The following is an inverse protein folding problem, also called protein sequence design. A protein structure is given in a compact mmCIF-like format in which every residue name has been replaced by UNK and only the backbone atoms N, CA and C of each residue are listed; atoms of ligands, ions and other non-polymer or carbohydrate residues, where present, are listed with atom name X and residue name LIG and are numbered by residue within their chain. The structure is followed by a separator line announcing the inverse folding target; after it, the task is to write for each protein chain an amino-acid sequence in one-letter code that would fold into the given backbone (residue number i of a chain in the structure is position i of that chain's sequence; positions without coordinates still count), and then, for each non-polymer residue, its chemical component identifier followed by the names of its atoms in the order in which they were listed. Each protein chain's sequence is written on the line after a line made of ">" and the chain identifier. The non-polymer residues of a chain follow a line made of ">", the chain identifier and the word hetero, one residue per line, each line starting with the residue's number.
data_IF_608296009434
#
_entry.id   IF_608296009434
#
_cell.length_a   1.000
_cell.length_b   1.000
_cell.length_c   1.000
_cell.angle_alpha   90.00
_cell.angle_beta   90.00
_cell.angle_gamma   90.00
#
_symmetry.space_group_name_H-M   'P 1'
#
loop_
_entity.id
_entity.type
_entity.pdbx_description
1 polymer ?
#
# COMPACT_ATOMS: atom_id res chain seq x y z
N UNK A 1 51.55 -27.81 73.60
CA UNK A 1 52.34 -26.45 72.40
C UNK A 1 51.86 -26.34 71.27
N UNK A 2 51.20 -25.22 70.49
CA UNK A 2 50.57 -25.68 68.70
C UNK A 2 49.73 -26.78 68.50
N UNK A 3 48.38 -27.13 68.58
CA UNK A 3 47.78 -27.92 67.53
C UNK A 3 47.35 -27.37 66.10
N UNK A 4 47.60 -28.39 65.25
CA UNK A 4 47.62 -28.12 64.01
C UNK A 4 46.61 -27.84 63.62
N UNK A 5 46.13 -26.34 62.75
CA UNK A 5 44.80 -25.74 62.29
C UNK A 5 44.76 -26.97 61.13
N UNK A 6 43.43 -27.92 61.53
CA UNK A 6 42.74 -28.36 60.36
C UNK A 6 42.48 -27.54 58.94
N UNK A 7 43.19 -27.52 58.10
CA UNK A 7 42.56 -26.84 56.81
C UNK A 7 41.29 -27.82 55.94
N UNK A 8 40.03 -27.10 56.28
CA UNK A 8 38.57 -27.69 56.28
C UNK A 8 38.62 -27.82 54.69
N UNK A 9 38.35 -28.32 53.84
CA UNK A 9 38.17 -28.69 52.30
C UNK A 9 37.09 -27.86 51.84
N UNK A 10 36.57 -27.16 52.68
CA UNK A 10 34.80 -26.07 52.26
C UNK A 10 35.67 -25.08 51.40
N UNK A 11 36.86 -24.44 51.72
CA UNK A 11 37.49 -23.19 51.13
C UNK A 11 37.86 -23.29 49.92
N UNK A 12 37.82 -23.86 49.21
CA UNK A 12 38.43 -24.08 47.75
C UNK A 12 37.54 -24.45 46.35
N UNK A 13 36.18 -24.36 46.94
CA UNK A 13 35.38 -24.37 45.56
C UNK A 13 33.88 -23.60 45.41
N UNK A 14 34.33 -22.17 45.51
CA UNK A 14 33.25 -21.32 44.98
C UNK A 14 34.25 -19.73 44.48
N UNK A 15 35.00 -20.69 43.01
CA UNK A 15 35.35 -18.86 42.13
C UNK A 15 33.92 -18.88 41.02
N UNK A 16 33.17 -18.71 41.87
CA UNK A 16 31.97 -18.05 40.67
C UNK A 16 32.58 -17.63 39.36
N UNK A 17 32.41 -18.42 38.16
CA UNK A 17 32.66 -17.98 36.76
C UNK A 17 32.20 -16.72 36.72
N UNK A 18 32.78 -15.71 36.22
CA UNK A 18 32.53 -13.98 35.87
C UNK A 18 31.63 -14.10 34.77
N UNK A 19 30.66 -13.41 34.73
CA UNK A 19 29.57 -13.18 33.65
C UNK A 19 30.38 -12.73 32.67
N UNK A 20 30.08 -13.18 31.60
CA UNK A 20 30.47 -12.86 30.29
C UNK A 20 30.25 -11.14 29.74
N UNK A 21 30.43 -10.77 29.01
CA UNK A 21 29.70 -9.53 28.14
C UNK A 21 28.80 -9.28 27.69
N UNK A 22 28.62 -10.66 26.92
CA UNK A 22 27.21 -10.85 26.06
C UNK A 22 26.02 -11.52 27.27
N UNK A 23 26.48 -12.13 28.61
CA UNK A 23 25.70 -12.52 29.22
C UNK A 23 25.36 -11.62 30.15
N UNK A 24 25.77 -10.40 30.41
CA UNK A 24 25.80 -9.41 31.21
C UNK A 24 24.90 -8.43 30.16
N UNK A 25 25.29 -8.38 29.15
CA UNK A 25 23.85 -7.08 28.21
C UNK A 25 22.80 -8.20 27.99
N UNK A 26 22.50 -9.65 28.30
CA UNK A 26 21.40 -10.20 27.58
C UNK A 26 20.64 -10.19 29.19
N UNK A 27 21.35 -10.51 30.35
CA UNK A 27 20.68 -10.19 31.43
C UNK A 27 19.99 -9.01 31.70
N UNK A 28 20.62 -7.89 31.28
CA UNK A 28 20.49 -6.57 31.39
C UNK A 28 19.07 -5.91 30.56
N UNK A 29 19.05 -6.95 29.14
CA UNK A 29 17.79 -6.60 28.19
C UNK A 29 16.84 -7.22 29.02
N UNK A 30 16.99 -8.15 29.75
CA UNK A 30 16.02 -9.30 30.35
C UNK A 30 15.36 -8.37 31.89
N UNK A 31 15.70 -7.07 31.99
CA UNK A 31 15.40 -6.22 32.87
C UNK A 31 16.01 -6.30 34.50
N UNK A 32 17.52 -7.14 34.31
CA UNK A 32 17.45 -7.60 35.84
C UNK A 32 19.44 -7.03 35.82
N UNK A 33 19.10 -6.62 37.23
CA UNK A 33 20.77 -6.37 37.47
C UNK A 33 21.45 -7.46 37.53
N UNK A 34 22.86 -7.71 36.64
CA UNK A 34 23.52 -8.77 36.01
C UNK A 34 23.94 -9.27 37.74
N UNK A 35 24.53 -8.58 38.80
CA UNK A 35 25.47 -8.24 39.77
C UNK A 35 24.08 -9.44 40.65
N UNK A 36 22.89 -9.13 40.54
CA UNK A 36 21.60 -9.94 41.58
C UNK A 36 21.72 -10.95 41.46
N UNK A 37 21.89 -11.53 40.21
CA UNK A 37 21.66 -12.92 39.80
C UNK A 37 22.84 -13.35 39.73
N UNK A 38 24.40 -12.56 39.81
CA UNK A 38 25.58 -13.80 39.51
C UNK A 38 26.02 -14.65 40.35
N UNK A 39 25.10 -15.39 41.63
CA UNK A 39 25.45 -16.35 42.16
C UNK A 39 24.60 -17.32 41.75
N UNK A 40 23.48 -17.31 40.53
CA UNK A 40 22.69 -18.07 40.49
C UNK A 40 22.82 -18.91 39.01
N UNK A 41 23.70 -19.64 38.74
CA UNK A 41 23.86 -19.74 37.09
C UNK A 41 22.79 -20.49 36.20
N UNK A 42 21.37 -20.78 36.69
CA UNK A 42 20.35 -21.30 36.67
C UNK A 42 19.94 -20.71 36.16
N UNK A 43 19.49 -19.45 36.87
CA UNK A 43 18.90 -17.99 36.93
C UNK A 43 19.42 -17.28 35.67
N UNK A 44 20.74 -16.97 35.72
CA UNK A 44 22.03 -16.60 34.52
C UNK A 44 21.32 -17.03 33.01
N UNK A 45 21.34 -18.27 33.46
CA UNK A 45 20.87 -18.87 31.88
C UNK A 45 19.64 -18.41 31.50
N UNK A 46 18.56 -18.54 32.30
CA UNK A 46 17.48 -18.54 32.39
C UNK A 46 16.85 -16.92 31.64
N UNK A 47 17.16 -15.63 32.37
CA UNK A 47 17.21 -14.15 32.01
C UNK A 47 17.99 -14.05 31.10
N UNK A 48 19.25 -14.52 30.53
CA UNK A 48 19.86 -14.29 29.41
C UNK A 48 19.08 -14.77 28.47
N UNK A 49 18.54 -16.13 28.39
CA UNK A 49 17.87 -16.58 27.04
C UNK A 49 16.46 -15.61 27.06
N UNK A 50 15.33 -15.26 28.22
CA UNK A 50 14.72 -14.31 28.58
C UNK A 50 15.29 -12.93 27.67
N UNK A 51 15.94 -12.49 27.58
CA UNK A 51 16.74 -10.76 27.20
C UNK A 51 17.69 -11.33 26.18
N UNK A 52 17.48 -12.42 25.31
CA UNK A 52 17.49 -12.68 23.89
C UNK A 52 16.47 -12.91 23.48
N UNK A 53 15.43 -13.07 23.78
CA UNK A 53 13.83 -13.27 23.04
C UNK A 53 13.49 -11.31 23.20
N UNK A 54 13.86 -10.83 23.65
CA UNK A 54 13.10 -9.07 23.87
C UNK A 54 14.22 -8.34 22.96
N UNK A 55 15.50 -9.18 22.83
CA UNK A 55 16.78 -8.25 21.76
C UNK A 55 16.08 -8.97 20.38
N UNK A 56 15.77 -9.84 20.13
CA UNK A 56 15.47 -10.31 18.92
C UNK A 56 13.87 -9.41 18.84
N UNK A 57 12.71 -9.45 19.71
CA UNK A 57 11.73 -8.45 19.50
C UNK A 57 12.24 -6.86 18.78
N UNK A 58 13.46 -6.53 19.20
CA UNK A 58 13.83 -5.68 19.08
C UNK A 58 14.75 -5.28 17.93
N UNK A 59 15.21 -6.56 17.24
CA UNK A 59 16.07 -6.37 16.23
C UNK A 59 14.76 -6.65 14.69
N UNK A 60 13.67 -7.57 15.33
CA UNK A 60 12.60 -7.55 13.92
C UNK A 60 11.99 -5.99 14.04
N UNK A 61 11.88 -5.66 15.04
CA UNK A 61 11.05 -3.91 15.13
C UNK A 61 12.16 -3.16 14.19
N UNK A 62 13.08 -2.79 14.17
CA UNK A 62 14.28 -2.22 13.34
C UNK A 62 14.18 -2.28 12.04
N UNK A 63 14.54 -3.88 11.63
CA UNK A 63 14.30 -4.40 10.26
C UNK A 63 13.13 -3.95 9.89
N UNK A 64 11.97 -4.15 10.27
CA UNK A 64 10.70 -3.84 9.67
C UNK A 64 10.05 -2.49 9.75
N UNK A 65 10.44 -1.69 10.79
CA UNK A 65 10.58 -0.03 10.79
C UNK A 65 11.19 0.29 10.08
N UNK A 66 12.84 -0.10 9.94
CA UNK A 66 13.10 0.49 8.30
C UNK A 66 12.79 0.08 7.05
N UNK A 67 12.28 -1.30 6.86
CA UNK A 67 11.84 -1.44 5.52
C UNK A 67 10.84 -0.91 5.55
N UNK A 68 9.47 -0.20 6.47
CA UNK A 68 8.60 0.35 6.11
C UNK A 68 8.51 1.47 5.84
N UNK A 69 9.60 2.15 6.58
CA UNK A 69 10.69 4.17 6.19
C UNK A 69 10.71 3.97 5.49
N UNK A 70 11.47 3.21 4.72
CA UNK A 70 12.02 3.23 3.16
C UNK A 70 11.01 2.82 2.29
N UNK A 71 9.82 2.24 2.67
CA UNK A 71 9.08 1.86 1.31
C UNK A 71 8.22 3.33 0.93
N UNK A 72 7.82 3.88 2.46
CA UNK A 72 6.69 5.23 2.24
C UNK A 72 8.14 6.33 1.35
N UNK A 73 9.48 6.59 2.02
CA UNK A 73 10.06 7.25 2.24
C UNK A 73 11.24 7.39 0.75
N UNK A 74 11.07 6.29 0.41
CA UNK A 74 12.41 5.75 -0.68
C UNK A 74 13.85 6.11 -0.52
N UNK A 75 13.81 6.60 1.22
CA UNK A 75 14.96 6.65 1.63
C UNK A 75 15.73 5.82 2.59
N UNK A 76 17.07 5.39 2.01
CA UNK A 76 17.60 4.16 2.97
C UNK A 76 18.09 4.41 3.72
N UNK A 77 19.47 5.81 4.09
CA UNK A 77 19.51 6.02 5.47
C UNK A 77 18.88 6.65 6.41
N UNK A 78 17.77 7.45 6.14
CA UNK A 78 17.00 7.89 6.92
C UNK A 78 16.13 6.75 7.91
N UNK A 79 16.05 6.08 6.88
CA UNK A 79 14.79 4.83 7.17
C UNK A 79 15.27 3.71 8.52
N UNK A 80 17.21 3.66 8.23
CA UNK A 80 17.74 3.04 8.77
C UNK A 80 17.53 3.20 10.06
N UNK A 81 17.99 4.59 10.36
CA UNK A 81 18.44 5.23 11.41
C UNK A 81 17.15 5.53 12.20
N UNK A 82 16.01 5.62 11.57
CA UNK A 82 14.55 6.39 12.64
C UNK A 82 13.99 4.40 12.72
N UNK A 83 14.22 3.92 11.59
CA UNK A 83 13.96 2.08 12.30
C UNK A 83 15.11 1.55 13.64
N UNK A 84 16.55 1.88 13.94
CA UNK A 84 17.25 1.90 15.45
C UNK A 84 16.62 2.31 16.21
N UNK A 85 16.03 4.05 15.88
CA UNK A 85 15.48 4.32 17.20
C UNK A 85 13.93 4.10 17.75
N UNK A 86 13.14 3.72 16.64
CA UNK A 86 12.07 2.54 16.82
C UNK A 86 12.46 1.29 17.70
N UNK A 87 13.70 0.66 17.21
CA UNK A 87 14.04 -0.68 17.43
C UNK A 87 14.20 -0.66 19.26
N UNK A 88 15.08 0.40 19.10
CA UNK A 88 15.58 0.76 20.43
C UNK A 88 13.94 1.53 21.95
N UNK A 89 13.23 1.67 21.22
CA UNK A 89 12.05 2.23 21.88
C UNK A 89 11.40 0.64 22.40
N UNK A 90 11.25 0.08 21.24
CA UNK A 90 10.02 -1.12 21.76
C UNK A 90 11.06 -2.38 22.77
N UNK A 91 12.60 -1.80 22.48
CA UNK A 91 13.46 -2.62 23.59
C UNK A 91 13.67 -2.06 24.83
N UNK A 92 12.90 -0.84 24.79
CA UNK A 92 12.99 -0.41 25.71
C UNK A 92 11.32 -0.77 27.05
N UNK A 93 10.48 -0.62 26.40
CA UNK A 93 8.90 -1.02 26.34
C UNK A 93 8.89 -2.51 27.02
N UNK A 94 9.26 -3.29 26.06
CA UNK A 94 9.44 -4.80 26.31
C UNK A 94 10.84 -4.89 27.85
N UNK A 95 11.89 -4.31 28.05
CA UNK A 95 12.44 -4.57 28.94
C UNK A 95 11.68 -3.75 30.32
N UNK A 96 10.87 -2.55 29.96
CA UNK A 96 10.26 -2.29 31.27
C UNK A 96 8.69 -3.31 31.87
N UNK A 97 8.31 -3.86 30.78
CA UNK A 97 7.08 -4.43 31.09
C UNK A 97 7.71 -6.15 31.60
N UNK A 98 8.82 -6.79 30.85
CA UNK A 98 9.44 -7.57 31.97
C UNK A 98 10.23 -7.43 33.52
N UNK A 99 10.11 -6.03 33.43
CA UNK A 99 10.79 -5.96 34.82
C UNK A 99 9.52 -5.97 36.09
N UNK A 100 8.19 -5.33 35.46
CA UNK A 100 6.77 -5.44 35.98
C UNK A 100 6.02 -7.05 36.69
N UNK A 101 6.78 -7.76 35.54
CA UNK A 101 6.20 -9.13 35.72
C UNK A 101 7.26 -9.86 36.91
N UNK A 102 8.14 -9.58 37.05
CA UNK A 102 8.75 -10.35 37.98
C UNK A 102 8.51 -10.13 39.76
N UNK A 103 7.58 -9.27 39.91
CA UNK A 103 7.02 -9.46 41.28
C UNK A 103 5.96 -9.61 41.43
N UNK A 104 5.45 -10.67 40.45
CA UNK A 104 4.01 -10.65 40.82
C UNK A 104 3.68 -12.28 40.96
N UNK A 105 3.23 -13.38 41.34
CA UNK A 105 2.80 -14.77 41.08
C UNK A 105 1.20 -14.89 40.98
N UNK A 106 1.07 -15.80 40.52
CA UNK A 106 -0.33 -16.26 40.61
C UNK A 106 -1.09 -15.75 39.74
N UNK A 107 -2.87 -15.48 40.18
CA UNK A 107 -4.02 -14.78 39.94
C UNK A 107 -3.30 -13.36 39.29
N UNK A 108 -2.58 -12.51 39.76
CA UNK A 108 -2.13 -11.31 39.92
C UNK A 108 -1.12 -11.19 38.29
N UNK A 109 -0.15 -12.22 38.09
CA UNK A 109 0.30 -12.28 37.03
C UNK A 109 -0.39 -12.07 35.64
N UNK A 110 -1.43 -13.26 35.92
CA UNK A 110 -2.10 -13.17 34.35
C UNK A 110 -2.72 -11.78 34.46
N UNK A 111 -3.47 -11.01 35.71
CA UNK A 111 -4.02 -9.65 35.02
C UNK A 111 -2.80 -8.58 34.57
N UNK A 112 -1.65 -9.05 35.27
CA UNK A 112 -0.95 -8.09 34.85
C UNK A 112 0.08 -7.70 32.86
N UNK A 113 -0.24 -9.72 32.68
CA UNK A 113 0.28 -10.08 31.55
C UNK A 113 -0.44 -9.77 30.39
N UNK A 114 -2.26 -9.21 30.91
CA UNK A 114 -2.92 -9.52 29.64
C UNK A 114 -2.73 -7.91 28.90
N UNK A 115 -2.75 -6.50 29.57
CA UNK A 115 -2.09 -5.30 28.72
C UNK A 115 -0.81 -5.54 28.09
N UNK A 116 -0.05 -6.45 28.47
CA UNK A 116 1.07 -7.10 27.70
C UNK A 116 0.84 -7.80 26.38
N UNK A 117 0.10 -8.84 26.81
CA UNK A 117 -0.67 -9.72 25.88
C UNK A 117 -1.12 -8.82 24.14
N UNK A 118 -2.21 -7.49 24.84
CA UNK A 118 -2.55 -6.74 23.87
C UNK A 118 -1.34 -5.72 23.20
N UNK A 119 -0.75 -4.95 24.19
CA UNK A 119 0.54 -4.78 23.42
C UNK A 119 1.15 -5.33 22.19
N UNK A 120 1.67 -6.52 22.67
CA UNK A 120 2.28 -7.79 21.46
C UNK A 120 1.55 -7.90 20.35
N UNK A 121 0.63 -8.07 20.65
CA UNK A 121 -0.38 -7.76 19.64
C UNK A 121 -0.79 -7.02 18.62
N UNK A 122 -0.55 -5.65 18.86
CA UNK A 122 -0.55 -4.76 18.17
C UNK A 122 0.96 -4.43 17.01
N UNK A 123 1.99 -4.80 18.46
CA UNK A 123 2.49 -4.65 17.54
C UNK A 123 3.24 -6.03 16.41
N UNK A 124 3.43 -7.01 16.96
CA UNK A 124 3.06 -7.88 15.88
C UNK A 124 2.74 -8.06 14.80
N UNK A 125 0.64 -7.25 14.83
CA UNK A 125 0.27 -6.74 13.85
C UNK A 125 1.16 -5.95 13.06
N UNK A 126 1.65 -4.65 13.46
CA UNK A 126 2.20 -3.91 13.04
C UNK A 126 3.71 -4.12 12.34
N UNK A 127 4.49 -5.24 13.13
CA UNK A 127 5.92 -5.56 12.45
C UNK A 127 5.89 -6.70 11.09
N UNK A 128 4.14 -7.29 10.93
CA UNK A 128 3.92 -8.42 9.98
C UNK A 128 3.76 -7.79 9.19
N UNK A 129 3.03 -6.55 8.64
CA UNK A 129 2.29 -5.89 7.31
C UNK A 129 3.81 -5.25 6.58
N UNK A 130 4.82 -4.82 7.44
CA UNK A 130 6.27 -4.62 6.12
C UNK A 130 6.54 -5.70 5.40
N UNK A 131 6.77 -7.22 6.47
CA UNK A 131 7.11 -8.00 5.71
C UNK A 131 6.31 -9.17 5.08
N UNK A 132 4.92 -9.23 5.14
CA UNK A 132 3.92 -9.21 3.90
C UNK A 132 4.22 -8.74 3.20
N UNK A 133 3.87 -7.37 3.15
CA UNK A 133 4.79 -6.60 1.90
C UNK A 133 5.56 -7.10 0.81
N UNK A 134 6.63 -7.40 1.94
CA UNK A 134 8.06 -7.85 1.33
C UNK A 134 7.88 -9.08 0.78
N UNK A 135 7.22 -10.29 1.27
CA UNK A 135 7.16 -11.75 1.04
C UNK A 135 5.95 -11.44 -0.27
N UNK A 136 4.99 -10.50 -0.67
CA UNK A 136 4.39 -11.06 -1.85
C UNK A 136 4.72 -9.75 -2.71
N UNK A 137 6.12 -9.33 -2.72
CA UNK A 137 6.07 -8.40 -3.33
C UNK A 137 5.95 -8.74 -4.87
N UNK A 138 6.34 -9.89 -5.39
CA UNK A 138 5.96 -10.60 -6.81
C UNK A 138 4.66 -10.33 -7.50
N UNK A 139 3.61 -10.79 -6.34
CA UNK A 139 2.16 -11.15 -6.50
C UNK A 139 1.63 -9.49 -6.36
N UNK A 140 2.06 -8.81 -5.27
CA UNK A 140 1.68 -7.39 -5.52
C UNK A 140 1.83 -6.41 -6.57
N UNK A 141 3.28 -6.72 -7.29
CA UNK A 141 3.31 -6.55 -8.47
C UNK A 141 2.76 -6.64 -9.16
N UNK A 142 1.92 -7.97 -10.26
CA UNK A 142 1.46 -8.76 -11.12
C UNK A 142 -0.06 -7.93 -10.79
N UNK A 143 -0.55 -7.68 -9.69
CA UNK A 143 -1.83 -7.53 -9.34
C UNK A 143 -1.74 -5.70 -9.29
N UNK A 144 -0.88 -5.72 -8.92
CA UNK A 144 -1.11 -3.86 -9.50
C UNK A 144 -1.23 -3.42 -10.35
N UNK A 145 -0.64 -4.13 -11.50
CA UNK A 145 -0.66 -4.04 -12.98
C UNK A 145 -1.62 -4.41 -13.40
N UNK A 146 -3.10 -5.25 -13.03
CA UNK A 146 -4.76 -5.65 -13.19
C UNK A 146 -5.13 -4.14 -12.76
N UNK A 147 -5.02 -4.20 -11.49
CA UNK A 147 -5.72 -2.90 -10.99
C UNK A 147 -5.34 -1.77 -11.32
N UNK A 148 -4.35 -1.03 -12.24
CA UNK A 148 -3.95 -0.33 -12.52
C UNK A 148 -5.06 0.28 -14.08
N UNK A 149 -4.98 -1.30 -14.67
CA UNK A 149 -5.55 -1.28 -16.02
C UNK A 149 -7.08 -1.24 -15.52
N UNK A 150 -7.56 -1.71 -14.86
CA UNK A 150 -9.18 -1.17 -14.51
C UNK A 150 -9.13 0.44 -14.11
N UNK A 151 -9.01 0.82 -13.24
CA UNK A 151 -8.79 2.10 -13.21
C UNK A 151 -8.65 3.63 -14.41
N UNK A 152 -7.47 2.74 -15.30
CA UNK A 152 -7.29 3.11 -16.75
C UNK A 152 -8.59 3.22 -17.52
N UNK A 153 -9.40 2.13 -17.29
CA UNK A 153 -10.59 1.45 -18.56
C UNK A 153 -11.67 2.58 -17.71
N UNK A 154 -11.52 2.37 -16.50
CA UNK A 154 -12.83 3.48 -15.88
C UNK A 154 -12.77 4.69 -16.43
N UNK A 155 -11.80 5.22 -16.16
CA UNK A 155 -11.55 6.43 -16.31
C UNK A 155 -11.64 7.30 -18.06
N UNK A 156 -10.78 6.05 -18.25
CA UNK A 156 -11.18 6.44 -20.36
C UNK A 156 -12.79 6.47 -20.44
N UNK A 157 -13.29 5.35 -20.14
CA UNK A 157 -14.87 5.43 -20.11
C UNK A 157 -15.38 6.62 -19.73
N UNK A 158 -15.27 7.15 -18.49
CA UNK A 158 -15.57 8.74 -17.67
C UNK A 158 -15.90 9.69 -18.95
N UNK A 159 -14.08 9.94 -19.34
CA UNK A 159 -13.63 10.75 -20.12
C UNK A 159 -14.18 10.76 -21.60
N UNK A 160 -14.57 9.58 -21.95
CA UNK A 160 -15.14 9.85 -23.14
C UNK A 160 -16.69 9.83 -23.49
N UNK A 161 -17.38 9.28 -21.98
CA UNK A 161 -18.87 10.26 -21.73
C UNK A 161 -19.07 11.39 -21.61
N UNK A 162 -18.10 12.10 -20.78
CA UNK A 162 -17.95 13.27 -21.16
C UNK A 162 -17.73 14.13 -22.12
N UNK A 163 -17.10 13.82 -23.36
CA UNK A 163 -16.41 14.14 -24.74
C UNK A 163 -17.28 13.45 -25.74
N UNK A 164 -18.63 12.37 -25.01
CA UNK A 164 -19.59 12.55 -26.06
C UNK A 164 -20.30 13.06 -26.96
N UNK A 165 -20.41 14.14 -26.01
CA UNK A 165 -21.31 15.27 -26.38
C UNK A 165 -20.82 16.55 -27.68
N UNK A 166 -19.55 16.57 -27.56
CA UNK A 166 -18.86 17.05 -28.45
C UNK A 166 -18.27 16.38 -30.18
N UNK A 167 -18.41 14.90 -29.53
CA UNK A 167 -18.33 13.88 -30.85
C UNK A 167 -19.47 13.71 -31.47
N UNK A 168 -20.34 13.79 -31.11
CA UNK A 168 -21.91 13.46 -31.82
C UNK A 168 -22.31 14.92 -32.40
N UNK A 169 -22.19 16.22 -31.50
CA UNK A 169 -22.26 17.02 -32.86
C UNK A 169 -20.94 17.35 -34.01
N UNK A 170 -19.90 16.87 -34.18
CA UNK A 170 -19.28 17.03 -34.99
C UNK A 170 -19.81 16.18 -36.36
N UNK A 171 -20.79 14.60 -35.65
CA UNK A 171 -20.65 13.81 -36.41
C UNK A 171 -22.62 14.41 -37.20
N UNK A 172 -23.15 15.11 -36.41
CA UNK A 172 -24.21 15.66 -36.70
C UNK A 172 -24.10 16.59 -37.95
N UNK A 173 -22.68 17.40 -37.81
CA UNK A 173 -22.58 18.65 -38.92
C UNK A 173 -21.98 17.61 -40.20
N UNK A 174 -21.42 16.86 -40.26
CA UNK A 174 -20.90 15.80 -41.46
C UNK A 174 -21.63 15.60 -41.47
N UNK A 175 -22.92 15.03 -41.40
CA UNK A 175 -24.09 14.04 -42.05
C UNK A 175 -24.89 15.05 -42.54
N UNK A 176 -25.15 16.34 -41.85
CA UNK A 176 -26.22 17.30 -42.49
C UNK A 176 -25.42 17.70 -43.87
N UNK A 177 -24.10 18.11 -44.10
CA UNK A 177 -23.46 18.31 -44.66
C UNK A 177 -23.30 17.31 -46.22
N UNK A 178 -22.86 16.01 -45.57
CA UNK A 178 -23.04 14.91 -46.64
C UNK A 178 -24.76 14.78 -47.47
N UNK A 179 -25.61 14.96 -46.47
CA UNK A 179 -26.83 15.00 -46.95
C UNK A 179 -27.13 16.20 -47.99
N UNK A 180 -26.65 17.57 -47.44
CA UNK A 180 -26.99 18.67 -48.29
C UNK A 180 -26.07 18.58 -49.57
N UNK A 181 -25.14 18.02 -49.60
CA UNK A 181 -24.31 17.78 -50.96
C UNK A 181 -25.03 16.99 -51.97
N UNK A 182 -25.54 15.98 -51.21
CA UNK A 182 -26.08 14.89 -52.34
C UNK A 182 -26.82 15.53 -52.84
N UNK A 183 -27.90 16.33 -52.00
CA UNK A 183 -28.93 16.77 -52.49
C UNK A 183 -28.66 17.80 -53.74
N UNK A 184 -27.39 18.67 -53.42
CA UNK A 184 -27.24 19.39 -54.44
C UNK A 184 -26.95 18.27 -55.97
N UNK A 185 -26.28 17.81 -55.64
CA UNK A 185 -26.01 16.73 -56.52
C UNK A 185 -26.84 16.44 -57.39
N UNK A 186 -27.93 15.49 -56.82
CA UNK A 186 -28.62 15.14 -57.27
C UNK A 186 -29.46 16.08 -58.05
N UNK A 187 -29.96 17.27 -57.95
CA UNK A 187 -30.48 18.39 -58.54
C UNK A 187 -29.65 18.96 -59.45
N UNK A 188 -28.64 19.39 -59.51
CA UNK A 188 -27.51 19.38 -60.39
C UNK A 188 -27.74 18.60 -61.84
N UNK A 189 -27.71 16.91 -61.26
CA UNK A 189 -28.15 15.71 -62.05
C UNK A 189 -29.19 15.96 -62.76
N UNK A 190 -30.64 16.48 -62.25
CA UNK A 190 -31.55 16.16 -62.71
C UNK A 190 -32.02 17.77 -64.08
N UNK A 191 -31.43 18.91 -63.27
CA UNK A 191 -31.62 19.81 -64.65
C UNK A 191 -30.72 19.72 -65.63
N UNK A 192 -29.34 19.08 -65.39
CA UNK A 192 -28.56 18.36 -66.77
C UNK A 192 -29.49 17.42 -67.76
N UNK A 193 -30.06 16.53 -67.20
CA UNK A 193 -30.68 15.74 -67.68
C UNK A 193 -31.77 16.45 -69.03
N UNK A 194 -32.82 17.25 -67.79
CA UNK A 194 -33.65 18.15 -68.59
C UNK A 194 -33.27 18.73 -69.59
N UNK A 195 -31.90 20.00 -69.45
CA UNK A 195 -31.40 20.63 -70.59
C UNK A 195 -31.14 19.43 -71.84
N UNK A 196 -30.30 18.01 -71.30
CA UNK A 196 -30.31 17.03 -72.78
C UNK A 196 -31.30 16.56 -73.42
N UNK A 197 -32.88 16.45 -72.65
CA UNK A 197 -33.70 16.03 -73.06
C UNK A 197 -34.45 17.04 -74.24
N UNK A 198 -34.05 18.71 -74.05
CA UNK A 198 -34.78 19.19 -74.32
C UNK A 198 -34.03 19.82 -75.85
N UNK A 199 -32.20 19.56 -75.95
CA UNK A 199 -31.36 19.39 -76.94
C UNK A 199 -31.66 18.28 -78.08
N UNK A 200 -32.17 17.43 -77.45
CA UNK A 200 -32.31 15.54 -77.71
C UNK A 200 -33.66 15.44 -78.50
N UNK A 201 -34.64 16.84 -78.82
CA UNK A 201 -36.08 16.97 -78.82
C UNK A 201 -36.72 15.65 -78.17
N UNK A 202 -36.47 15.28 -77.30
CA UNK A 202 -37.71 14.32 -76.12
C UNK A 202 -37.74 15.01 -75.19
N UNK A 203 -37.81 16.59 -75.10
CA UNK A 203 -38.32 17.32 -74.07
C UNK A 203 -39.50 18.31 -74.18
N UNK A 204 -40.07 19.03 -73.70
CA UNK A 204 -41.45 19.61 -73.64
C UNK A 204 -41.89 20.40 -75.11
N UNK A 205 -40.67 20.63 -75.52
CA UNK A 205 -41.22 21.38 -76.88
C UNK A 205 -41.05 20.70 -78.09
N UNK A 206 -40.44 19.04 -77.92
CA UNK A 206 -40.35 17.90 -79.05
C UNK A 206 -39.50 18.70 -80.09
N UNK A 207 -38.94 19.80 -80.25
CA UNK A 207 -37.95 20.32 -80.94
C UNK A 207 -36.31 19.35 -80.86
N UNK A 208 -35.59 18.83 -81.81
CA UNK A 208 -34.13 18.76 -82.12
C UNK A 208 -33.75 20.15 -82.46
N UNK A 209 -33.32 20.48 -81.74
CA UNK A 209 -32.26 21.85 -81.93
C UNK A 209 -32.05 22.74 -80.34
N UNK A 210 -30.90 22.94 -80.20
CA UNK A 210 -30.20 23.88 -79.46
C UNK A 210 -31.02 25.28 -78.82
N UNK A 211 -32.42 25.50 -78.59
CA UNK A 211 -33.11 26.62 -79.45
C UNK A 211 -33.23 27.49 -77.87
N UNK A 212 -34.08 28.46 -77.98
CA UNK A 212 -34.39 29.07 -76.42
C UNK A 212 -34.16 28.63 -75.41
N UNK A 213 -35.42 27.72 -75.24
CA UNK A 213 -35.42 26.51 -74.06
C UNK A 213 -34.91 25.93 -73.61
N UNK A 214 -33.60 25.51 -74.53
CA UNK A 214 -32.18 24.53 -74.16
C UNK A 214 -31.50 25.55 -73.42
N UNK A 215 -31.20 26.99 -73.84
CA UNK A 215 -30.42 27.73 -73.43
C UNK A 215 -30.86 28.27 -71.99
N UNK A 216 -31.96 28.16 -71.66
CA UNK A 216 -32.36 28.81 -70.03
C UNK A 216 -32.77 27.32 -69.48
N UNK A 217 -32.80 25.93 -69.65
CA UNK A 217 -32.47 25.00 -68.94
C UNK A 217 -30.91 24.75 -68.65
N UNK A 218 -30.26 24.56 -69.66
CA UNK A 218 -28.82 24.69 -69.64
C UNK A 218 -27.95 25.85 -68.35
N UNK A 219 -28.55 27.66 -68.57
CA UNK A 219 -28.36 27.77 -67.95
C UNK A 219 -28.67 27.83 -66.21
N UNK A 220 -29.89 27.20 -65.83
CA UNK A 220 -30.12 26.76 -64.85
C UNK A 220 -29.62 25.56 -64.20
N UNK A 221 -28.69 24.92 -65.25
CA UNK A 221 -28.06 23.57 -65.03
C UNK A 221 -26.62 23.96 -64.42
N UNK A 222 -25.85 24.77 -64.73
CA UNK A 222 -25.03 25.40 -65.00
C UNK A 222 -24.92 26.33 -63.62
N UNK A 223 -25.97 27.12 -63.32
CA UNK A 223 -26.16 27.89 -61.98
C UNK A 223 -25.97 26.82 -60.87
N UNK A 224 -26.58 25.40 -61.22
CA UNK A 224 -26.96 24.75 -60.11
C UNK A 224 -25.29 24.29 -60.36
N UNK A 225 -24.80 23.49 -61.21
CA UNK A 225 -23.38 23.16 -61.34
C UNK A 225 -22.12 24.10 -60.26
N UNK A 226 -22.57 25.57 -60.40
CA UNK A 226 -21.77 26.86 -59.50
C UNK A 226 -21.94 26.97 -58.07
N UNK A 227 -23.30 26.30 -58.08
CA UNK A 227 -23.63 26.66 -56.67
C UNK A 227 -23.64 25.13 -55.69
N UNK A 228 -23.45 23.94 -56.40
CA UNK A 228 -22.59 22.66 -55.47
C UNK A 228 -21.29 22.80 -55.73
N UNK A 229 -20.47 23.44 -56.79
CA UNK A 229 -18.95 23.36 -56.53
C UNK A 229 -18.41 24.69 -55.07
N UNK A 230 -19.46 25.47 -55.03
CA UNK A 230 -19.48 26.78 -53.92
C UNK A 230 -19.52 25.41 -52.89
N UNK A 231 -20.67 24.93 -52.90
CA UNK A 231 -20.73 24.50 -51.30
C UNK A 231 -20.17 23.91 -50.87
N UNK A 232 -19.71 22.44 -52.27
CA UNK A 232 -18.46 21.73 -51.65
C UNK A 232 -17.53 21.39 -51.57
N UNK A 233 -16.45 23.49 -51.80
CA UNK A 233 -15.59 23.74 -51.67
C UNK A 233 -15.60 24.54 -49.90
N UNK A 234 -16.80 25.16 -49.53
CA UNK A 234 -17.32 25.29 -48.23
C UNK A 234 -17.08 24.27 -47.54
N UNK A 235 -17.51 23.62 -47.47
CA UNK A 235 -17.97 22.07 -46.86
C UNK A 235 -16.52 21.20 -46.78
N UNK A 236 -16.01 20.75 -47.38
CA UNK A 236 -14.54 20.77 -47.45
C UNK A 236 -13.39 21.60 -46.16
N UNK A 237 -13.07 22.84 -46.48
CA UNK A 237 -12.73 23.62 -45.55
C UNK A 237 -13.50 23.60 -43.86
N UNK A 238 -14.81 23.16 -44.13
CA UNK A 238 -15.34 22.73 -42.56
C UNK A 238 -14.82 21.53 -41.73
N UNK A 239 -14.50 20.33 -43.39
CA UNK A 239 -14.31 18.98 -42.93
C UNK A 239 -13.37 18.90 -42.03
N UNK A 240 -12.47 19.63 -42.65
CA UNK A 240 -10.79 20.16 -41.83
C UNK A 240 -10.71 20.65 -41.19
N UNK A 241 -11.69 22.18 -40.80
CA UNK A 241 -11.82 22.00 -39.70
C UNK A 241 -11.92 21.53 -38.43
N UNK A 242 -13.59 20.53 -38.45
CA UNK A 242 -13.60 19.49 -37.83
C UNK A 242 -12.88 18.35 -37.36
N UNK A 243 -11.95 18.44 -38.53
CA UNK A 243 -10.80 17.05 -38.18
C UNK A 243 -9.87 17.46 -36.90
N UNK A 244 -9.22 18.88 -37.67
CA UNK A 244 -8.24 19.49 -36.89
C UNK A 244 -9.14 19.07 -35.21
N UNK A 245 -10.25 19.48 -35.38
CA UNK A 245 -10.63 20.26 -33.75
C UNK A 245 -11.23 18.81 -33.14
N UNK A 246 -11.40 17.75 -33.82
CA UNK A 246 -10.82 16.36 -33.88
C UNK A 246 -9.81 15.59 -32.77
N UNK A 247 -8.76 15.86 -33.36
CA UNK A 247 -7.73 15.49 -33.01
C UNK A 247 -7.53 16.55 -32.00
N UNK A 248 -7.54 17.97 -31.91
CA UNK A 248 -7.57 18.49 -30.45
C UNK A 248 -8.27 17.96 -29.45
N UNK A 249 -9.51 17.45 -29.62
CA UNK A 249 -10.42 16.84 -28.47
C UNK A 249 -9.20 15.56 -28.02
N UNK A 250 -9.00 14.95 -28.72
CA UNK A 250 -8.48 13.62 -28.66
C UNK A 250 -7.20 13.69 -27.78
N UNK A 251 -6.19 14.87 -28.27
CA UNK A 251 -5.24 15.41 -27.30
C UNK A 251 -5.23 15.88 -26.24
N UNK A 252 -6.82 16.41 -25.85
CA UNK A 252 -7.15 17.14 -24.31
C UNK A 252 -7.51 15.56 -23.56
N UNK A 253 -8.26 14.48 -24.44
CA UNK A 253 -8.77 13.65 -23.81
C UNK A 253 -6.92 12.83 -23.02
N UNK A 254 -6.58 12.66 -23.70
CA UNK A 254 -5.03 12.31 -23.47
C UNK A 254 -4.12 12.76 -22.54
N UNK A 255 -4.50 14.03 -22.71
CA UNK A 255 -3.80 15.06 -21.00
C UNK A 255 -4.14 14.91 -20.44
N UNK A 256 -5.93 15.02 -20.20
CA UNK A 256 -6.72 14.36 -18.79
C UNK A 256 -6.02 13.42 -18.47
N UNK A 257 -6.36 12.26 -19.09
CA UNK A 257 -5.90 10.87 -18.77
C UNK A 257 -4.31 11.13 -18.10
N UNK A 258 -3.52 11.04 -18.47
CA UNK A 258 -2.27 11.62 -17.91
C UNK A 258 -1.99 12.24 -16.79
N UNK A 259 -2.87 13.58 -16.35
CA UNK A 259 -2.49 14.29 -15.77
C UNK A 259 -3.49 13.54 -14.42
N UNK A 260 -4.03 12.68 -14.87
CA UNK A 260 -4.68 12.11 -14.20
C UNK A 260 -3.34 10.87 -13.08
N UNK A 261 -3.46 10.07 -14.71
CA UNK A 261 -2.19 9.02 -14.16
C UNK A 261 -0.90 9.27 -13.59
N UNK A 262 -0.35 10.51 -13.91
CA UNK A 262 0.63 11.33 -12.80
C UNK A 262 0.39 11.45 -11.24
N UNK A 263 -0.72 12.13 -11.28
CA UNK A 263 -1.44 12.02 -9.87
C UNK A 263 -1.67 11.37 -9.01
N UNK A 264 -1.95 10.02 -9.97
CA UNK A 264 -2.33 8.63 -9.03
C UNK A 264 -1.06 7.91 -9.10
N UNK A 265 -0.19 8.35 -8.20
CA UNK A 265 1.15 7.99 -7.35
C UNK A 265 0.76 6.98 -6.19
N UNK A 266 0.49 5.83 -6.87
CA UNK A 266 -0.67 4.81 -5.97
C UNK A 266 0.64 4.28 -5.48
N UNK A 267 1.99 4.45 -4.60
CA UNK A 267 2.97 3.69 -4.24
C UNK A 267 2.20 3.20 -3.24
N UNK A 268 1.63 3.19 -2.02
CA UNK A 268 1.53 2.68 -1.23
C UNK A 268 0.09 2.16 -1.14
N UNK A 269 -0.68 2.81 -1.22
CA UNK A 269 -2.38 2.64 -1.56
C UNK A 269 -2.73 1.33 -2.00
N UNK A 270 -2.04 1.60 -3.54
CA UNK A 270 -2.14 0.24 -4.62
C UNK A 270 -1.49 -1.05 -4.30
N UNK A 271 -0.49 -0.66 -3.31
CA UNK A 271 0.14 -2.09 -2.95
C UNK A 271 -0.38 -2.20 -1.74
N UNK A 272 -1.39 -2.02 -1.02
CA UNK A 272 -1.82 -2.57 -0.19
C UNK A 272 -3.48 -3.12 -0.94
N UNK A 273 -4.15 -2.48 -1.57
CA UNK A 273 -5.11 -2.94 -2.36
C UNK A 273 -5.11 -4.47 -3.05
N UNK A 274 -3.43 -4.25 -3.87
CA UNK A 274 -2.97 -5.31 -4.55
C UNK A 274 -2.49 -6.25 -3.93
N UNK A 275 -2.00 -6.23 -2.64
CA UNK A 275 -2.20 -7.30 -1.24
C UNK A 275 -3.68 -7.82 -1.00
N UNK A 276 -4.67 -7.06 -0.58
CA UNK A 276 -6.10 -7.48 -0.65
C UNK A 276 -6.31 -8.38 -1.57
N UNK A 277 -6.57 -7.90 -2.76
CA UNK A 277 -7.06 -8.54 -4.04
C UNK A 277 -6.44 -9.82 -4.21
N UNK A 278 -4.80 -9.81 -3.94
CA UNK A 278 -4.37 -11.05 -3.94
C UNK A 278 -4.78 -11.96 -2.98
N UNK A 279 -4.99 -11.83 -1.36
CA UNK A 279 -5.25 -12.59 -0.60
C UNK A 279 -6.36 -12.94 -1.02
N UNK A 280 -7.19 -12.08 -1.10
CA UNK A 280 -8.94 -12.95 -2.02
C UNK A 280 -9.00 -13.57 -3.08
N UNK A 281 -8.08 -13.46 -3.87
CA UNK A 281 -7.74 -14.12 -5.24
C UNK A 281 -7.24 -15.72 -5.24
N UNK A 282 -6.68 -15.90 -3.66
CA UNK A 282 -5.90 -16.71 -3.49
C UNK A 282 -5.77 -17.48 -2.10
N UNK A 283 -6.42 -18.70 -1.56
CA UNK A 283 -6.97 -18.56 -0.39
C UNK A 283 -5.56 -19.00 0.36
N UNK A 284 -4.87 -20.14 -0.66
CA UNK A 284 -3.27 -20.75 0.43
C UNK A 284 -2.63 -18.83 0.68
N UNK A 285 -2.70 -18.10 0.25
CA UNK A 285 -2.19 -16.90 0.59
C UNK A 285 -2.57 -16.17 2.21
N UNK A 286 -3.93 -16.55 2.23
CA UNK A 286 -4.66 -15.92 3.26
C UNK A 286 -4.09 -16.61 4.36
N UNK A 287 -3.52 -18.25 4.49
CA UNK A 287 -3.00 -18.83 5.62
C UNK A 287 -1.54 -18.81 6.03
N UNK A 288 -0.73 -18.15 4.37
CA UNK A 288 0.38 -17.86 4.52
C UNK A 288 0.16 -16.35 5.37
N UNK A 289 -0.62 -15.45 5.60
CA UNK A 289 -0.68 -13.90 5.70
C UNK A 289 -1.57 -14.04 7.24
N UNK A 290 -2.22 -15.12 8.18
CA UNK A 290 -2.60 -15.78 9.26
C UNK A 290 -1.05 -16.33 9.82
N UNK A 291 -0.32 -16.86 8.90
CA UNK A 291 0.67 -17.71 9.61
C UNK A 291 1.78 -16.38 10.06
N UNK A 292 1.95 -15.61 9.52
CA UNK A 292 3.38 -14.57 9.82
C UNK A 292 2.66 -13.63 10.76
N UNK A 293 0.79 -13.21 11.08
CA UNK A 293 0.93 -12.85 12.12
C UNK A 293 1.19 -13.56 13.63
N UNK A 294 0.35 -14.89 13.35
CA UNK A 294 1.10 -15.76 14.41
C UNK A 294 2.46 -16.30 14.58
N UNK A 295 3.42 -16.24 13.85
CA UNK A 295 4.90 -15.94 13.98
C UNK A 295 5.29 -15.05 14.95
N UNK A 296 5.00 -13.75 14.37
CA UNK A 296 5.57 -12.68 14.64
C UNK A 296 4.66 -13.31 16.66
N UNK A 297 3.24 -13.04 16.53
CA UNK A 297 2.27 -13.22 18.01
C UNK A 297 3.52 -13.95 18.70
N UNK A 298 4.05 -14.98 18.57
CA UNK A 298 4.56 -16.12 19.27
C UNK A 298 5.92 -15.90 19.76
N UNK A 299 6.66 -14.94 18.36
CA UNK A 299 8.26 -14.64 18.86
C UNK A 299 8.09 -13.09 19.86
N UNK A 300 7.08 -12.42 19.77
CA UNK A 300 6.78 -11.40 20.95
C UNK A 300 6.06 -11.58 22.09
N UNK A 301 5.33 -12.82 22.29
CA UNK A 301 5.00 -13.03 23.24
C UNK A 301 5.94 -14.13 23.93
N UNK A 302 6.99 -14.66 23.77
CA UNK A 302 7.97 -16.12 24.10
C UNK A 302 8.42 -15.16 25.30
N UNK A 303 9.06 -13.98 25.76
CA UNK A 303 9.61 -13.72 27.11
C UNK A 303 8.02 -14.04 28.52
N UNK A 304 6.85 -13.79 27.88
CA UNK A 304 5.66 -14.02 28.73
C UNK A 304 5.47 -15.49 28.64
N UNK A 305 5.49 -15.88 27.94
CA UNK A 305 5.41 -17.78 27.95
C UNK A 305 5.98 -18.23 28.61
N UNK A 306 7.98 -17.80 28.58
CA UNK A 306 8.82 -18.19 29.48
C UNK A 306 8.64 -18.09 31.02
N UNK A 307 8.27 -16.77 31.09
CA UNK A 307 8.02 -16.41 32.37
C UNK A 307 6.50 -16.96 33.30
N UNK A 308 5.57 -17.89 32.35
CA UNK A 308 4.54 -18.42 32.88
C UNK A 308 5.03 -19.61 32.65
N UNK A 309 5.78 -20.46 31.99
CA UNK A 309 5.90 -21.63 32.18
C UNK A 309 6.73 -22.00 33.33
N UNK A 310 7.82 -21.23 33.56
CA UNK A 310 9.24 -21.48 34.17
C UNK A 310 8.96 -20.73 35.69
N UNK A 311 9.14 -21.94 36.57
CA UNK A 311 8.98 -22.16 38.23
C UNK A 311 9.61 -20.47 38.48
N UNK A 312 9.26 -19.27 39.69
CA UNK A 312 9.95 -19.08 40.41
C UNK A 312 11.49 -18.87 40.81
N UNK A 313 12.14 -18.14 40.25
CA UNK A 313 13.84 -18.92 40.77
C UNK A 313 13.94 -18.45 42.21
N UNK A 314 14.99 -18.42 42.90
CA UNK A 314 16.02 -17.87 44.14
C UNK A 314 15.80 -16.32 44.26
N UNK A 315 16.31 -15.80 43.13
CA UNK A 315 16.36 -14.15 43.14
C UNK A 315 14.86 -13.28 43.16
N UNK A 316 13.92 -13.82 42.67
CA UNK A 316 12.41 -13.56 42.05
C UNK A 316 11.84 -13.63 43.93
N UNK A 317 12.35 -15.08 44.42
CA UNK A 317 11.65 -14.94 46.12
C UNK A 317 12.36 -14.19 46.74
N UNK A 318 13.57 -13.86 46.98
CA UNK A 318 14.92 -12.88 47.77
C UNK A 318 14.00 -11.41 47.74
N UNK A 319 13.80 -10.85 46.73
CA UNK A 319 13.47 -9.58 46.43
C UNK A 319 11.58 -9.45 46.74
N UNK A 320 10.83 -10.52 46.53
CA UNK A 320 9.95 -10.10 47.35
C UNK A 320 9.34 -10.62 48.85
N UNK A 321 10.62 -11.12 49.65
CA UNK A 321 10.93 -11.71 51.11
C UNK A 321 11.11 -9.56 51.34
N UNK A 322 12.31 -9.11 50.34
CA UNK A 322 12.86 -8.02 50.61
C UNK A 322 11.21 -7.10 50.36
N UNK A 323 10.89 -6.94 49.29
CA UNK A 323 9.42 -6.02 49.52
C UNK A 323 8.52 -6.15 50.43
N UNK A 324 8.27 -7.69 50.61
CA UNK A 324 7.38 -7.87 52.14
C UNK A 324 7.95 -7.02 53.01
N UNK A 325 9.19 -7.12 53.93
CA UNK A 325 9.77 -6.70 54.78
C UNK A 325 9.61 -5.15 54.47
N UNK A 326 10.04 -4.32 53.89
CA UNK A 326 9.69 -3.40 53.63
C UNK A 326 8.24 -2.69 53.48
N UNK A 327 7.79 -3.77 52.86
CA UNK A 327 5.80 -2.97 53.26
C UNK A 327 5.90 -3.24 54.45
N UNK A 328 5.90 -4.25 55.64
CA UNK A 328 5.53 -4.50 57.06
C UNK A 328 5.96 -3.23 57.83
N UNK A 329 7.72 -2.83 57.67
CA UNK A 329 8.19 -1.69 58.23
C UNK A 329 7.29 -0.59 58.05
N UNK A 330 7.01 -0.08 56.75
CA UNK A 330 6.24 0.86 56.48
C UNK A 330 5.05 1.12 57.10
N UNK A 331 4.40 -0.48 57.42
CA UNK A 331 2.95 -0.16 57.56
C UNK A 331 3.12 0.30 59.34
N UNK A 332 3.84 -0.59 60.17
CA UNK A 332 3.98 -0.40 61.15
C UNK A 332 4.63 1.31 61.60
N UNK A 333 4.95 1.68 60.85
CA UNK A 333 5.76 3.11 60.89
C UNK A 333 4.20 3.78 61.37
N UNK A 334 3.29 3.85 60.12
CA UNK A 334 2.36 4.66 59.62
C UNK A 334 1.14 3.64 61.34
N UNK A 335 1.13 2.96 61.41
CA UNK A 335 0.40 2.33 62.85
C UNK A 335 0.73 3.14 64.10
N UNK A 336 2.10 3.45 63.91
CA UNK A 336 2.80 3.63 65.28
C UNK A 336 2.22 5.37 65.56
N UNK A 337 1.97 6.08 64.66
CA UNK A 337 1.81 7.34 64.10
C UNK A 337 0.47 8.11 64.34
#
# INVERSE_FOLDING_TARGET
>A
MTDNKSNSPEEKENKEKPISGIERFLIWCAGIPPEAIKPYKMERLRFSASGLLVLLTAIFAVLSGSYALHFVFNEVYPAIAIGIIWGLFILTIDRLLLMGLYRYKGRHLWKQGLPRLALAAVIAITVAKPMELKLFAAEIETESAVLKREVIKERTADIDSAYAKYENRIDSILVAGDTELKRLESLRNELREEARREADGTGGSGKVSPGPIYRIKKQQADEAQSELEAFRSDFESTKDSLNSYRVALQNQKQSELEDYLSNFQSGLILKFQALEAVLKRYPEQKLVHYFIILLFLVIETAPLTMKLLMPTGPWEHLIRNEEEEIIEKINLRYSTA
#
